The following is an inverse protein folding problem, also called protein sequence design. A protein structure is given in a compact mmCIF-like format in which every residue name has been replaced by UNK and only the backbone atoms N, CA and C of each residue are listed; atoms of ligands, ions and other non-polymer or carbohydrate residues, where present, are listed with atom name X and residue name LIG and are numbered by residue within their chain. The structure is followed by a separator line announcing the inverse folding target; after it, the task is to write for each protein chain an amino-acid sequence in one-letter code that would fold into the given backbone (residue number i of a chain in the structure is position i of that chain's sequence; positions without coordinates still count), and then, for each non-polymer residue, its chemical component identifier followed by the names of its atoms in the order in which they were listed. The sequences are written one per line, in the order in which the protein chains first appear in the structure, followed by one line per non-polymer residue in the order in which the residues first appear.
data_IF_408817056070
#
_entry.id   IF_408817056070
#
_cell.length_a   1.000
_cell.length_b   1.000
_cell.length_c   1.000
_cell.angle_alpha   90.00
_cell.angle_beta   90.00
_cell.angle_gamma   90.00
#
_symmetry.space_group_name_H-M   'P 1'
#
loop_
_entity.id
_entity.type
_entity.pdbx_description
1 polymer ?
#
# COMPACT_ATOMS: atom_id res chain seq x y z
N UNK A 1 -19.31 -11.13 -0.45
CA UNK A 1 -20.21 -10.56 -0.54
C UNK A 1 -20.02 -8.79 -0.49
N UNK A 2 -19.20 -8.15 0.44
CA UNK A 2 -18.93 -7.14 0.28
C UNK A 2 -17.92 -6.29 -0.90
N UNK A 3 -17.06 -7.39 -1.49
CA UNK A 3 -16.64 -7.12 -2.67
C UNK A 3 -17.36 -7.59 -3.90
N UNK A 4 -18.37 -8.18 -3.78
CA UNK A 4 -19.28 -8.46 -5.60
C UNK A 4 -20.13 -7.35 -4.74
N UNK A 5 -20.69 -6.45 -4.17
CA UNK A 5 -21.57 -5.22 -3.81
C UNK A 5 -20.84 -4.03 -3.63
N UNK A 6 -19.96 -4.24 -4.74
CA UNK A 6 -19.02 -2.67 -5.15
C UNK A 6 -17.80 -1.51 -3.77
N UNK A 7 -17.62 -3.08 -2.45
CA UNK A 7 -16.96 -2.90 -1.87
C UNK A 7 -17.86 -2.01 -0.52
N UNK A 8 -19.21 -2.25 -0.93
CA UNK A 8 -19.73 -2.21 0.71
C UNK A 8 -19.40 -2.71 1.80
N UNK A 9 -19.51 -1.44 2.89
CA UNK A 9 -18.39 -1.89 4.19
C UNK A 9 -16.88 -1.34 4.29
N UNK A 10 -16.61 -1.37 3.17
CA UNK A 10 -15.03 -1.17 2.98
C UNK A 10 -15.07 0.55 2.58
N UNK A 11 -13.94 1.11 3.32
CA UNK A 11 -13.70 2.64 3.44
C UNK A 11 -11.82 2.86 3.57
N UNK A 12 -11.00 3.34 2.92
CA UNK A 12 -10.18 3.93 3.21
C UNK A 12 -10.24 5.40 3.84
N UNK A 13 -9.32 5.26 4.98
CA UNK A 13 -8.81 6.21 6.04
C UNK A 13 -7.63 6.84 5.26
N UNK A 14 -7.01 7.98 5.97
CA UNK A 14 -6.14 9.11 5.49
C UNK A 14 -5.56 9.15 6.95
N UNK A 15 -4.17 8.86 7.47
CA UNK A 15 -3.56 9.00 8.62
C UNK A 15 -2.29 9.96 8.22
N UNK A 16 -2.07 11.39 8.67
CA UNK A 16 -0.80 12.06 8.19
C UNK A 16 0.36 11.68 8.91
N UNK A 17 1.05 11.86 8.04
CA UNK A 17 2.69 11.54 8.65
C UNK A 17 3.07 12.63 8.24
N UNK A 18 3.79 12.78 9.55
CA UNK A 18 4.46 14.68 10.32
C UNK A 18 5.80 14.25 10.30
N UNK A 19 6.42 15.53 9.59
CA UNK A 19 8.29 15.34 9.71
C UNK A 19 8.63 15.14 11.36
N UNK A 20 9.47 14.87 11.60
CA UNK A 20 10.49 14.92 12.56
C UNK A 20 10.39 16.56 13.15
N UNK A 21 9.80 16.75 14.20
CA UNK A 21 9.35 18.29 14.70
C UNK A 21 7.67 18.78 14.23
N UNK A 22 7.05 18.03 14.24
CA UNK A 22 5.83 18.47 13.82
C UNK A 22 5.39 19.56 12.99
N UNK A 23 6.11 20.32 12.18
CA UNK A 23 6.01 21.17 11.72
C UNK A 23 5.49 20.78 10.17
N UNK A 24 5.80 19.68 9.42
CA UNK A 24 5.22 19.70 8.05
C UNK A 24 4.68 18.11 7.65
N UNK A 25 3.36 18.22 7.46
CA UNK A 25 2.84 16.97 6.45
C UNK A 25 3.94 16.27 5.47
N UNK A 26 4.32 15.30 5.93
CA UNK A 26 5.16 14.42 4.74
C UNK A 26 4.59 13.76 3.98
N UNK A 27 3.59 12.90 4.29
CA UNK A 27 3.05 11.70 3.89
C UNK A 27 1.43 11.75 4.10
N UNK A 28 0.17 10.86 3.96
CA UNK A 28 -0.67 10.13 4.87
C UNK A 28 -0.51 8.93 4.31
N UNK A 29 -0.89 7.89 5.41
CA UNK A 29 -1.06 6.60 4.97
C UNK A 29 -2.49 6.29 4.71
N UNK A 30 -2.67 5.28 3.73
CA UNK A 30 -3.92 4.63 3.69
C UNK A 30 -4.21 3.46 4.14
N UNK A 31 -5.30 3.89 4.93
CA UNK A 31 -5.44 2.70 5.94
C UNK A 31 -6.89 1.85 5.50
N UNK A 32 -6.88 0.89 5.24
CA UNK A 32 -8.69 0.03 4.66
C UNK A 32 -9.10 -0.10 6.39
N UNK A 33 -10.40 -0.23 6.49
CA UNK A 33 -11.55 0.35 7.19
C UNK A 33 -12.44 -0.95 6.86
N UNK A 34 -13.00 -1.53 7.44
CA UNK A 34 -14.54 -2.66 7.25
C UNK A 34 -15.33 -2.03 8.54
N UNK A 35 -16.84 -2.25 8.23
CA UNK A 35 -17.90 -2.11 8.83
C UNK A 35 -18.82 -3.13 8.50
N UNK A 36 -19.43 -3.80 9.34
CA UNK A 36 -20.80 -4.82 8.97
C UNK A 36 -21.74 -4.22 8.51
N UNK A 37 -22.64 -4.79 8.34
CA UNK A 37 -23.93 -4.42 7.68
C UNK A 37 -24.48 -3.35 9.28
N UNK A 38 -23.99 -4.22 10.31
CA UNK A 38 -25.15 -3.23 11.82
C UNK A 38 -24.19 -2.10 11.98
N UNK A 39 -23.26 -1.73 11.34
CA UNK A 39 -22.16 -0.34 11.29
C UNK A 39 -21.19 -0.94 12.90
N UNK A 40 -21.12 -2.01 12.82
CA UNK A 40 -19.46 -2.35 13.45
C UNK A 40 -18.51 -1.87 13.02
N UNK A 41 -17.47 -1.26 13.63
CA UNK A 41 -16.17 -2.22 13.36
C UNK A 41 -15.19 -3.16 13.00
N UNK A 42 -14.79 -3.68 12.07
CA UNK A 42 -13.91 -4.84 12.13
C UNK A 42 -12.56 -4.53 11.99
N UNK A 43 -11.91 -5.28 13.34
CA UNK A 43 -10.22 -5.32 13.35
C UNK A 43 -9.59 -5.24 12.01
N UNK A 44 -8.48 -4.59 11.36
CA UNK A 44 -7.90 -5.06 10.09
C UNK A 44 -7.38 -5.78 10.25
N UNK A 45 -6.53 -6.70 11.70
CA UNK A 45 -5.64 -7.73 12.22
C UNK A 45 -6.94 -9.41 11.55
N UNK A 46 -8.50 -8.90 12.22
CA UNK A 46 -9.61 -9.65 11.75
C UNK A 46 -9.85 -9.94 10.13
N UNK A 47 -9.95 -9.16 9.81
CA UNK A 47 -10.45 -9.12 8.31
C UNK A 47 -9.29 -9.29 7.35
N UNK A 48 -8.09 -9.04 7.21
CA UNK A 48 -7.13 -8.75 6.15
C UNK A 48 -6.54 -10.06 6.14
N UNK A 49 -6.62 -11.14 7.07
CA UNK A 49 -6.33 -12.39 7.09
C UNK A 49 -7.31 -13.27 6.23
N UNK A 50 -8.52 -13.04 6.53
CA UNK A 50 -9.52 -13.72 5.95
C UNK A 50 -9.57 -12.84 3.91
N UNK A 51 -9.22 -11.36 4.00
CA UNK A 51 -9.08 -11.21 2.61
C UNK A 51 -8.11 -12.27 1.65
N UNK A 52 -6.52 -12.34 2.37
CA UNK A 52 -5.35 -12.95 2.06
C UNK A 52 -6.22 -14.50 1.40
N UNK A 53 -6.62 -14.94 2.41
CA UNK A 53 -6.73 -16.82 2.22
C UNK A 53 -7.84 -16.82 1.34
N UNK A 54 -8.96 -15.83 1.20
CA UNK A 54 -9.75 -15.93 0.12
C UNK A 54 -8.96 -15.47 -1.20
N UNK A 55 -8.12 -14.56 -1.32
CA UNK A 55 -7.59 -13.75 -2.36
C UNK A 55 -8.74 -12.81 -2.88
N UNK A 56 -9.20 -12.39 -1.84
CA UNK A 56 -9.82 -10.84 -2.00
C UNK A 56 -9.20 -9.87 -1.96
N UNK A 57 -8.12 -10.11 -1.24
CA UNK A 57 -6.96 -9.06 -0.60
C UNK A 57 -6.37 -8.43 -2.50
N UNK A 58 -6.58 -8.87 -3.44
CA UNK A 58 -5.98 -8.25 -4.45
C UNK A 58 -6.96 -7.85 -5.53
N UNK A 59 -8.44 -7.70 -5.28
CA UNK A 59 -9.54 -6.53 -5.60
C UNK A 59 -9.46 -5.36 -4.72
N UNK A 60 -9.56 -5.87 -3.90
CA UNK A 60 -9.75 -5.03 -2.64
C UNK A 60 -8.19 -3.85 -2.50
N UNK A 61 -7.50 -4.54 -2.52
CA UNK A 61 -6.16 -3.62 -2.55
C UNK A 61 -5.78 -2.93 -3.91
N UNK A 62 -6.30 -3.33 -4.61
CA UNK A 62 -6.13 -2.56 -6.13
C UNK A 62 -7.06 -1.14 -5.60
N UNK A 63 -8.35 -1.95 -5.41
CA UNK A 63 -9.71 -0.52 -5.38
C UNK A 63 -9.10 0.60 -3.69
N UNK A 64 -7.94 -0.14 -3.03
CA UNK A 64 -8.01 0.68 -2.51
C UNK A 64 -6.38 1.27 -3.25
N UNK A 65 -5.49 1.07 -3.87
CA UNK A 65 -4.57 2.03 -4.30
C UNK A 65 -5.40 2.83 -5.36
N UNK A 66 -6.05 2.83 -5.94
CA UNK A 66 -6.83 4.18 -6.48
C UNK A 66 -7.22 5.19 -6.56
N UNK A 67 -8.01 4.80 -4.64
CA UNK A 67 -8.67 5.63 -3.97
C UNK A 67 -7.49 6.65 -3.31
N UNK A 68 -5.85 5.70 -3.05
CA UNK A 68 -4.62 6.79 -2.13
C UNK A 68 -4.38 7.19 -3.24
N UNK A 69 -4.19 6.88 -5.15
CA UNK A 69 -3.45 7.83 -5.79
C UNK A 69 -4.36 8.79 -5.99
N UNK A 70 -5.95 8.41 -5.88
CA UNK A 70 -6.74 9.57 -6.13
C UNK A 70 -6.51 10.51 -5.03
N UNK A 71 -6.23 10.64 -4.00
CA UNK A 71 -6.40 11.45 -3.10
C UNK A 71 -5.08 12.06 -3.02
N UNK A 72 -4.00 11.72 -3.08
CA UNK A 72 -2.81 11.94 -3.81
C UNK A 72 -2.88 13.15 -4.51
N UNK A 73 -3.36 12.91 -5.08
CA UNK A 73 -3.60 14.17 -6.46
C UNK A 73 -4.33 15.04 -6.59
N UNK A 74 -5.25 14.75 -5.49
CA UNK A 74 -6.75 15.84 -5.04
C UNK A 74 -5.75 17.00 -3.97
N UNK A 75 -4.65 16.41 -3.22
CA UNK A 75 -3.71 17.06 -2.15
C UNK A 75 -2.50 17.60 -2.60
N UNK A 76 -2.56 17.02 -3.84
CA UNK A 76 -1.11 17.70 -4.98
C UNK A 76 -1.57 19.01 -5.61
N UNK A 77 -2.64 19.23 -5.71
CA UNK A 77 -3.34 20.51 -5.82
C UNK A 77 -2.44 21.61 -5.27
N UNK A 78 -2.59 21.34 -3.84
CA UNK A 78 -2.26 22.22 -2.60
C UNK A 78 -0.83 22.12 -2.39
N UNK A 79 -0.23 21.20 -1.90
CA UNK A 79 0.95 20.49 -1.73
C UNK A 79 1.73 19.43 -2.76
N UNK A 80 2.13 20.00 -4.32
CA UNK A 80 2.82 19.51 -5.10
C UNK A 80 3.80 18.29 -4.59
N UNK A 81 4.57 18.34 -3.09
CA UNK A 81 5.10 17.36 -2.64
C UNK A 81 4.50 16.30 -1.91
N UNK A 82 3.29 16.21 -1.62
CA UNK A 82 2.31 15.04 -0.70
C UNK A 82 2.52 14.07 -1.42
N UNK A 83 2.56 13.11 -0.37
CA UNK A 83 3.09 11.49 -0.73
C UNK A 83 1.87 10.94 -0.16
N UNK A 84 1.62 9.89 -0.64
CA UNK A 84 0.64 8.93 -0.20
C UNK A 84 1.43 7.33 -0.20
N UNK A 85 1.08 6.50 1.11
CA UNK A 85 1.50 5.57 1.26
C UNK A 85 0.25 4.09 1.31
N UNK A 86 0.55 2.94 0.69
CA UNK A 86 -0.04 1.99 0.84
C UNK A 86 -0.08 0.71 1.26
N UNK A 87 -0.34 0.33 2.24
CA UNK A 87 -0.22 -1.04 2.86
C UNK A 87 -0.10 -2.04 1.28
N UNK A 88 0.83 -3.23 1.13
CA UNK A 88 1.09 -4.27 0.12
C UNK A 88 0.87 -5.53 0.86
N UNK A 89 0.20 -6.44 0.55
CA UNK A 89 0.15 -8.06 0.76
C UNK A 89 1.03 -8.10 -0.13
N UNK A 90 1.81 -9.50 0.18
CA UNK A 90 2.64 -10.35 -0.49
C UNK A 90 2.03 -11.18 -1.73
N UNK A 91 0.96 -11.45 -1.18
CA UNK A 91 -0.71 -12.58 -2.09
C UNK A 91 -0.37 -11.29 -3.48
N UNK A 92 -0.64 -9.95 -3.51
CA UNK A 92 -0.70 -8.79 -4.53
C UNK A 92 0.27 -9.06 -5.42
N UNK A 93 1.42 -9.01 -4.96
CA UNK A 93 2.89 -9.48 -5.58
C UNK A 93 2.82 -10.69 -6.52
N UNK A 94 3.02 -11.61 -5.78
CA UNK A 94 2.47 -13.16 -6.29
C UNK A 94 1.14 -13.45 -7.00
N UNK A 95 0.31 -13.34 -6.91
CA UNK A 95 -0.99 -13.78 -7.72
C UNK A 95 -1.69 -12.47 -8.94
N UNK A 96 -1.25 -11.21 -8.48
CA UNK A 96 -1.42 -10.52 -9.56
C UNK A 96 -0.82 -9.25 -10.66
N UNK A 97 -1.02 -8.65 -11.19
CA UNK A 97 -0.31 -7.99 -12.21
C UNK A 97 -0.15 -6.12 -11.36
N UNK A 98 0.22 -6.30 -9.72
CA UNK A 98 0.46 -5.27 -9.24
C UNK A 98 1.16 -4.21 -9.57
N UNK A 99 2.38 -4.95 -10.29
CA UNK A 99 2.95 -3.71 -11.41
C UNK A 99 2.50 -2.96 -12.50
N UNK A 100 1.52 -3.59 -13.34
CA UNK A 100 0.50 -2.76 -13.76
C UNK A 100 -0.15 -2.17 -13.42
N UNK A 101 -1.01 -2.51 -12.46
CA UNK A 101 -2.09 -1.12 -11.75
C UNK A 101 -1.68 -0.31 -11.20
N UNK A 102 -0.07 -0.45 -10.47
CA UNK A 102 0.83 1.13 -10.25
C UNK A 102 1.06 1.41 -11.35
N UNK A 103 1.53 1.11 -12.43
CA UNK A 103 1.70 2.34 -13.31
C UNK A 103 0.61 2.53 -14.07
N UNK A 104 -0.51 2.02 -14.13
CA UNK A 104 -1.54 2.86 -14.80
C UNK A 104 -2.06 3.84 -14.00
N UNK A 105 -2.14 3.82 -12.92
CA UNK A 105 -2.62 4.86 -11.41
C UNK A 105 -1.88 5.87 -11.39
N UNK A 106 -0.70 5.57 -11.43
CA UNK A 106 0.71 6.55 -11.64
C UNK A 106 0.01 7.37 -12.66
N UNK A 107 -0.08 6.96 -13.92
CA UNK A 107 -0.38 7.78 -15.58
C UNK A 107 -1.65 8.34 -15.51
N UNK A 108 -2.77 7.78 -15.19
CA UNK A 108 -4.37 8.15 -14.93
C UNK A 108 -4.46 9.38 -13.97
N UNK A 109 -4.05 9.42 -12.94
CA UNK A 109 -3.38 10.34 -11.92
C UNK A 109 -2.51 11.85 -12.58
N UNK A 110 -1.91 11.57 -13.08
CA UNK A 110 -0.74 12.12 -13.02
C UNK A 110 0.40 12.68 -12.12
N UNK A 111 0.60 11.41 -11.26
CA UNK A 111 1.62 11.49 -10.22
C UNK A 111 2.76 11.55 -10.43
N UNK A 112 3.64 12.59 -9.61
CA UNK A 112 5.01 12.58 -10.22
C UNK A 112 5.85 11.32 -9.58
N UNK A 113 6.96 11.44 -9.90
CA UNK A 113 7.81 10.31 -8.78
C UNK A 113 7.92 10.33 -7.29
N UNK A 114 8.06 9.77 -6.90
CA UNK A 114 8.14 9.78 -5.44
C UNK A 114 6.91 9.81 -4.70
N UNK A 115 5.61 9.94 -5.33
CA UNK A 115 4.18 10.53 -4.93
C UNK A 115 3.77 8.96 -4.09
N UNK A 116 4.23 7.71 -4.54
CA UNK A 116 3.86 6.74 -3.84
C UNK A 116 4.82 5.97 -3.41
N UNK A 117 4.32 5.48 -1.84
CA UNK A 117 5.38 4.91 -0.98
C UNK A 117 4.29 3.19 -0.82
N UNK A 118 5.12 2.55 -0.68
CA UNK A 118 5.09 1.11 -0.75
C UNK A 118 5.23 0.89 0.11
N UNK A 119 4.38 0.29 1.31
CA UNK A 119 4.58 -0.06 2.97
C UNK A 119 4.68 -1.58 2.82
N UNK A 120 5.60 -2.43 3.39
CA UNK A 120 5.20 -4.20 3.40
C UNK A 120 6.07 -4.27 4.88
N UNK A 121 4.97 -5.74 5.39
CA UNK A 121 5.55 -5.86 6.74
C UNK A 121 6.37 -6.82 6.89
N UNK A 122 6.89 -6.39 7.76
CA UNK A 122 8.21 -7.51 8.08
C UNK A 122 8.11 -8.68 7.94
N UNK A 123 7.20 -9.06 8.26
CA UNK A 123 6.57 -10.78 8.43
C UNK A 123 6.44 -11.21 7.15
N UNK A 124 5.76 -10.48 6.03
CA UNK A 124 6.05 -10.26 4.75
C UNK A 124 6.97 -11.31 4.12
N UNK A 125 7.34 -12.87 4.09
CA UNK A 125 8.39 -13.15 3.43
C UNK A 125 8.43 -13.16 2.41
N UNK A 126 9.48 -12.07 2.29
CA UNK A 126 9.62 -11.57 0.73
C UNK A 126 10.22 -13.10 -0.25
N UNK A 127 9.93 -13.55 -0.78
CA UNK A 127 10.59 -14.60 -1.69
C UNK A 127 11.51 -13.91 -2.80
N UNK A 128 12.71 -14.28 -2.32
CA UNK A 128 13.66 -13.45 -3.17
C UNK A 128 13.84 -14.43 -4.28
N UNK A 129 13.15 -14.51 -5.65
CA UNK A 129 12.02 -14.34 -6.37
C UNK A 129 12.98 -13.81 -7.59
N UNK A 130 13.88 -14.13 -8.50
CA UNK A 130 13.83 -13.35 -9.64
C UNK A 130 12.96 -12.13 -10.27
N UNK A 131 11.57 -13.19 -10.25
CA UNK A 131 10.15 -12.43 -10.82
C UNK A 131 10.04 -10.94 -9.68
N UNK A 132 9.75 -11.54 -8.54
CA UNK A 132 9.61 -10.66 -7.15
C UNK A 132 10.49 -9.28 -7.61
N UNK A 133 11.88 -9.77 -7.80
CA UNK A 133 12.92 -8.44 -7.75
C UNK A 133 12.94 -7.64 -9.04
N UNK A 134 12.56 -7.63 -9.96
CA UNK A 134 12.04 -7.26 -11.25
C UNK A 134 11.23 -6.25 -11.02
N UNK A 135 9.43 -6.91 -10.34
CA UNK A 135 8.81 -5.90 -10.02
C UNK A 135 9.03 -4.62 -8.83
N UNK A 136 9.91 -5.20 -7.54
CA UNK A 136 10.37 -3.78 -7.53
C UNK A 136 11.72 -3.13 -7.94
N UNK A 137 12.17 -3.30 -8.95
CA UNK A 137 13.17 -2.97 -9.49
C UNK A 137 12.14 -1.83 -10.62
N UNK A 138 11.37 -2.50 -10.93
CA UNK A 138 10.60 -1.82 -11.86
C UNK A 138 9.83 -0.85 -11.24
N UNK A 139 9.12 -0.99 -10.22
CA UNK A 139 8.56 0.53 -9.23
C UNK A 139 9.59 1.10 -8.88
N UNK A 140 11.01 1.24 -8.54
CA UNK A 140 11.90 1.84 -8.42
C UNK A 140 12.10 3.20 -9.21
N UNK A 141 12.80 2.12 -10.86
CA UNK A 141 12.36 3.02 -11.97
C UNK A 141 11.64 3.88 -12.19
N UNK A 142 10.23 3.52 -11.21
CA UNK A 142 9.26 4.84 -11.74
C UNK A 142 9.39 5.66 -10.96
N UNK A 143 10.07 5.66 -9.82
CA UNK A 143 10.02 6.11 -8.63
C UNK A 143 9.01 6.81 -7.64
N UNK A 144 8.47 5.13 -7.49
CA UNK A 144 7.97 4.40 -6.14
C UNK A 144 8.84 4.25 -5.31
N UNK A 145 8.35 4.52 -3.97
CA UNK A 145 9.66 4.77 -2.60
C UNK A 145 9.05 3.15 -1.90
N UNK A 146 9.70 2.45 -1.76
CA UNK A 146 9.35 1.48 -0.81
C UNK A 146 9.76 1.48 0.92
N UNK A 147 8.91 1.20 1.74
CA UNK A 147 9.18 1.31 2.82
C UNK A 147 9.04 0.01 3.66
N UNK A 148 9.77 -0.44 4.99
CA UNK A 148 9.09 -1.71 5.83
C UNK A 148 8.45 -1.44 6.58
N UNK A 149 7.15 -1.89 6.97
CA UNK A 149 7.17 -1.38 8.55
C UNK A 149 6.80 -2.75 9.20
N UNK A 150 6.64 -2.15 10.77
CA UNK A 150 7.07 -2.35 11.96
C UNK A 150 8.33 -3.43 12.06
N UNK A 151 9.17 -2.57 11.91
CA UNK A 151 10.58 -3.58 11.73
C UNK A 151 10.83 -3.59 13.23
N UNK A 152 11.12 -4.73 13.26
CA UNK A 152 11.88 -5.09 14.75
C UNK A 152 11.02 -5.75 15.36
N UNK A 153 9.94 -5.86 14.95
CA UNK A 153 8.83 -7.15 15.73
C UNK A 153 8.79 -8.23 15.77
N UNK A 154 9.23 -8.59 15.02
CA UNK A 154 9.41 -10.45 14.07
C UNK A 154 10.76 -10.48 13.99
N UNK A 155 11.11 -12.28 13.72
CA UNK A 155 12.17 -12.65 13.06
C UNK A 155 12.81 -11.91 11.68
N UNK A 156 13.30 -10.73 12.08
CA UNK A 156 13.47 -9.79 11.05
C UNK A 156 14.49 -10.74 10.12
N UNK A 157 14.48 -11.58 8.71
CA UNK A 157 15.58 -11.81 8.41
C UNK A 157 16.21 -10.64 7.39
N UNK A 158 17.73 -9.60 8.02
CA UNK A 158 18.09 -8.53 7.56
C UNK A 158 18.48 -9.11 6.16
N UNK A 159 18.57 -10.83 5.59
CA UNK A 159 19.02 -10.89 3.96
C UNK A 159 17.98 -10.53 3.27
N UNK A 160 16.96 -10.56 3.60
CA UNK A 160 15.34 -10.87 3.23
C UNK A 160 15.25 -8.78 2.91
N UNK A 161 15.64 -8.15 3.96
CA UNK A 161 15.08 -6.64 3.69
C UNK A 161 16.79 -6.13 2.72
N UNK A 162 17.31 -6.67 2.71
CA UNK A 162 18.81 -6.06 1.63
C UNK A 162 18.28 -5.98 1.15
N UNK A 163 17.69 -6.71 0.17
CA UNK A 163 17.44 -7.54 -1.09
C UNK A 163 16.30 -6.27 -1.93
N UNK A 164 15.34 -5.64 -0.80
CA UNK A 164 14.81 -4.66 -1.12
C UNK A 164 15.33 -3.33 -1.50
N UNK A 165 16.03 -3.10 -0.98
CA UNK A 165 16.21 -1.93 -0.80
C UNK A 165 15.63 -0.85 -0.33
N UNK A 166 14.88 -0.76 1.35
CA UNK A 166 13.86 -0.15 1.54
C UNK A 166 14.20 1.74 1.23
N UNK A 167 13.45 2.75 0.85
CA UNK A 167 13.91 3.88 0.82
C UNK A 167 13.39 4.90 2.34
N UNK A 168 12.75 3.92 2.95
CA UNK A 168 11.96 4.67 4.22
C UNK A 168 11.73 3.36 5.56
#
# INVERSE_FOLDING_TARGET
KAVSNNYEGFDVFFQPIITRGGTHLFAAESLLRFWTSEKESVSPIEFIPILEESGLIIPVGRWVLYHALEMCAKCQKVRPDFKISVNLSYIQILKSDFLKDVMEGLDRYQLSPGSLIIELTESGHVENSPAVRKVWQQLKERGVLIAIDDFGTGYSNLQSIGNLMPDI
#
